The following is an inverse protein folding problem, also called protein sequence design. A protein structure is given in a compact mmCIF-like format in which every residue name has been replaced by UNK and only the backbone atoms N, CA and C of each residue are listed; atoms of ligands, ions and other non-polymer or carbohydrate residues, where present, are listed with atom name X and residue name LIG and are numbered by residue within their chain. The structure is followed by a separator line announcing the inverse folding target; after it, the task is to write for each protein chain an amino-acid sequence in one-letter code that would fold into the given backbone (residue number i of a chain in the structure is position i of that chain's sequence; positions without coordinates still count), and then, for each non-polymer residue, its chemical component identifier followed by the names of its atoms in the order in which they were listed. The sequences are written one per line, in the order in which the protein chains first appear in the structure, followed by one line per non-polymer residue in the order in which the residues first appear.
data_IF_408964005670
#
_entry.id   IF_408964005670
#
_cell.length_a   1.000
_cell.length_b   1.000
_cell.length_c   1.000
_cell.angle_alpha   90.00
_cell.angle_beta   90.00
_cell.angle_gamma   90.00
#
_symmetry.space_group_name_H-M   'P 1'
#
loop_
_entity.id
_entity.type
_entity.pdbx_description
1 polymer ?
#
# COMPACT_ATOMS: atom_id res chain seq x y z
N UNK A 1 7.84 16.28 16.17
CA UNK A 1 7.35 15.03 15.59
C UNK A 1 5.95 15.48 14.98
N UNK A 2 5.30 15.59 14.53
CA UNK A 2 3.83 15.95 14.30
C UNK A 2 3.16 14.18 13.79
N UNK A 3 2.05 13.83 14.66
CA UNK A 3 1.71 12.53 13.90
C UNK A 3 0.29 12.85 13.04
N UNK A 4 0.51 12.20 11.58
CA UNK A 4 -0.39 12.67 10.57
C UNK A 4 -1.77 11.46 10.96
N UNK A 5 -3.14 12.02 10.65
CA UNK A 5 -3.99 11.30 11.08
C UNK A 5 -4.02 10.48 10.33
N UNK A 6 -5.01 9.43 10.38
CA UNK A 6 -5.10 7.89 9.48
C UNK A 6 -6.66 7.84 9.60
N UNK A 7 -6.98 7.85 8.14
CA UNK A 7 -8.77 7.54 8.19
C UNK A 7 -8.65 6.15 7.08
N UNK A 8 -9.98 5.45 8.07
CA UNK A 8 -10.21 4.24 7.46
C UNK A 8 -10.97 4.63 6.42
N UNK A 9 -10.81 3.73 5.30
CA UNK A 9 -12.09 3.79 3.95
C UNK A 9 -12.24 2.78 3.64
N UNK A 10 -13.21 2.83 2.53
CA UNK A 10 -13.75 1.56 1.84
C UNK A 10 -12.21 1.06 0.71
N UNK A 11 -12.81 -0.22 0.30
CA UNK A 11 -11.83 -1.10 -0.56
C UNK A 11 -11.25 -0.08 -1.73
N UNK A 12 -10.13 0.17 -1.89
CA UNK A 12 -9.59 1.30 -2.82
C UNK A 12 -10.45 1.40 -4.07
N UNK A 13 -10.76 -0.03 -4.83
CA UNK A 13 -11.79 0.26 -5.94
C UNK A 13 -13.03 0.84 -6.07
N UNK A 14 -13.24 0.60 -4.81
CA UNK A 14 -14.90 0.96 -4.59
C UNK A 14 -14.80 2.38 -3.93
N UNK A 15 -13.88 3.35 -3.38
CA UNK A 15 -14.14 4.08 -2.62
C UNK A 15 -13.53 5.60 -4.15
N UNK A 16 -14.69 6.11 -4.06
CA UNK A 16 -14.34 7.23 -5.22
C UNK A 16 -12.89 8.58 -4.87
N UNK A 17 -13.00 8.38 -3.94
CA UNK A 17 -11.68 8.63 -3.06
C UNK A 17 -10.00 8.44 -3.92
N UNK A 18 -9.95 7.79 -4.12
CA UNK A 18 -8.92 7.20 -4.64
C UNK A 18 -8.79 6.69 -6.70
N UNK A 19 -10.12 7.49 -7.19
CA UNK A 19 -10.26 7.60 -8.42
C UNK A 19 -9.34 8.20 -9.43
N UNK A 20 -8.71 8.95 -9.04
CA UNK A 20 -7.66 10.13 -9.73
C UNK A 20 -6.06 9.09 -9.45
N UNK A 21 -5.97 7.87 -8.59
CA UNK A 21 -5.10 7.25 -8.70
C UNK A 21 -5.02 5.59 -9.15
N UNK A 22 -6.30 4.94 -9.37
CA UNK A 22 -6.80 3.74 -10.45
C UNK A 22 -5.99 3.92 -11.58
N UNK A 23 -5.85 4.95 -12.34
CA UNK A 23 -5.22 4.70 -13.64
C UNK A 23 -3.33 4.10 -13.98
N UNK A 24 -3.00 5.12 -12.63
CA UNK A 24 -1.57 4.87 -12.19
C UNK A 24 -1.79 3.02 -12.40
N UNK A 25 -2.16 2.75 -11.31
CA UNK A 25 -2.63 1.49 -10.73
C UNK A 25 -2.83 0.60 -11.76
N UNK A 26 -3.52 0.25 -12.53
CA UNK A 26 -4.13 -0.03 -13.62
C UNK A 26 -2.57 -0.50 -14.58
N UNK A 27 -2.00 0.50 -14.96
CA UNK A 27 -0.47 0.23 -15.42
C UNK A 27 0.35 -1.05 -14.43
N UNK A 28 0.49 -0.63 -13.41
CA UNK A 28 1.21 -1.43 -12.34
C UNK A 28 0.74 -2.57 -12.06
N UNK A 29 -0.33 -2.70 -11.66
CA UNK A 29 -1.23 -4.11 -11.74
C UNK A 29 -1.14 -5.15 -13.05
N UNK A 30 -1.34 -4.54 -14.29
CA UNK A 30 -0.90 -5.26 -15.29
C UNK A 30 0.39 -5.61 -15.67
N UNK A 31 1.34 -4.96 -15.33
CA UNK A 31 2.68 -5.21 -15.25
C UNK A 31 3.18 -6.09 -14.33
N UNK A 32 2.50 -6.36 -13.07
CA UNK A 32 2.62 -7.06 -12.30
C UNK A 32 1.89 -8.35 -12.32
N UNK A 33 0.53 -8.42 -13.01
CA UNK A 33 -0.17 -9.38 -13.53
C UNK A 33 0.70 -10.37 -14.30
N UNK A 34 1.26 -9.53 -15.60
CA UNK A 34 1.97 -10.00 -16.64
C UNK A 34 3.14 -11.32 -15.59
N UNK A 35 3.79 -10.45 -14.69
CA UNK A 35 4.60 -11.25 -14.25
C UNK A 35 4.06 -12.67 -13.47
N UNK A 36 3.01 -12.46 -12.07
CA UNK A 36 2.06 -13.44 -12.10
C UNK A 36 2.20 -14.24 -12.68
N UNK A 37 1.65 -14.29 -14.44
CA UNK A 37 1.13 -14.65 -15.37
C UNK A 37 1.78 -16.13 -15.76
N UNK A 38 3.61 -16.30 -15.07
CA UNK A 38 4.06 -17.27 -14.98
C UNK A 38 4.02 -18.20 -14.09
N UNK A 39 3.42 -17.45 -13.04
CA UNK A 39 3.68 -18.35 -11.28
C UNK A 39 1.90 -18.93 -11.37
N UNK A 40 0.83 -18.87 -12.30
CA UNK A 40 -0.51 -19.04 -12.57
C UNK A 40 -0.31 -20.31 -13.51
N UNK A 41 1.20 -20.68 -14.15
CA UNK A 41 0.87 -21.79 -15.24
C UNK A 41 1.13 -23.28 -14.86
N UNK A 42 2.25 -22.94 -13.24
CA UNK A 42 2.57 -23.88 -12.51
C UNK A 42 1.63 -24.86 -11.28
N UNK A 43 0.36 -23.70 -11.66
CA UNK A 43 -0.55 -24.49 -10.44
C UNK A 43 -1.90 -25.07 -10.97
N UNK A 44 -1.93 -26.03 -11.51
CA UNK A 44 -3.02 -26.87 -12.39
C UNK A 44 -4.11 -26.79 -11.84
N UNK A 45 -4.29 -26.97 -9.84
CA UNK A 45 -5.55 -27.24 -9.71
C UNK A 45 -6.64 -25.86 -8.77
N UNK A 46 -5.85 -24.29 -9.55
CA UNK A 46 -6.66 -23.03 -9.25
C UNK A 46 -7.25 -22.99 -10.47
N UNK A 47 -7.33 -24.04 -11.63
CA UNK A 47 -8.35 -23.81 -13.25
C UNK A 47 -9.84 -24.05 -12.32
N UNK A 48 -9.86 -24.11 -11.52
CA UNK A 48 -12.10 -23.92 -11.15
C UNK A 48 -11.73 -22.23 -10.53
N UNK A 49 -10.78 -21.61 -10.04
CA UNK A 49 -10.53 -20.04 -9.63
C UNK A 49 -10.30 -19.14 -10.77
N UNK A 50 -10.60 -19.66 -12.20
CA UNK A 50 -10.49 -18.92 -13.00
C UNK A 50 -11.86 -18.58 -14.02
N UNK A 51 -12.95 -18.88 -12.70
CA UNK A 51 -14.14 -17.92 -12.83
C UNK A 51 -14.24 -16.44 -12.02
N UNK A 52 -13.18 -16.23 -10.99
CA UNK A 52 -13.07 -15.49 -10.10
C UNK A 52 -11.68 -14.25 -10.61
N UNK A 53 -12.31 -12.89 -10.84
CA UNK A 53 -11.49 -12.26 -11.54
C UNK A 53 -9.88 -11.94 -10.62
N UNK A 54 -9.19 -11.91 -11.20
CA UNK A 54 -7.67 -11.95 -10.68
C UNK A 54 -7.37 -10.76 -9.19
N UNK A 55 -8.84 -9.92 -9.29
CA UNK A 55 -8.95 -8.81 -8.41
C UNK A 55 -8.93 -9.41 -6.63
N UNK A 56 -10.08 -10.41 -7.04
CA UNK A 56 -10.21 -11.01 -6.12
C UNK A 56 -9.04 -12.58 -5.24
N UNK A 57 -8.15 -13.07 -6.17
CA UNK A 57 -7.00 -14.01 -5.76
C UNK A 57 -6.43 -13.69 -4.25
N UNK A 58 -5.90 -12.46 -4.80
CA UNK A 58 -5.01 -12.13 -3.35
C UNK A 58 -6.14 -11.54 -1.61
N UNK A 59 -7.74 -11.36 -2.29
CA UNK A 59 -8.33 -11.25 -1.42
C UNK A 59 -8.65 -12.90 -0.91
N UNK A 60 -8.89 -13.83 -1.54
CA UNK A 60 -9.20 -14.88 -1.29
C UNK A 60 -8.18 -15.70 0.02
N UNK A 61 -6.72 -15.28 -0.94
CA UNK A 61 -5.76 -15.90 0.15
C UNK A 61 -5.68 -15.27 1.79
N UNK A 62 -6.11 -13.84 1.75
CA UNK A 62 -6.21 -12.99 3.05
C UNK A 62 -7.47 -13.84 3.69
N UNK A 63 -8.33 -14.67 3.59
CA UNK A 63 -9.66 -14.61 3.75
C UNK A 63 -9.56 -16.12 4.35
N UNK A 64 -8.80 -16.90 3.39
CA UNK A 64 -8.32 -18.71 4.08
C UNK A 64 -7.43 -18.35 4.67
N UNK A 65 -6.29 -17.51 5.15
CA UNK A 65 -5.46 -17.39 6.17
C UNK A 65 -6.01 -17.04 7.02
N UNK A 66 -6.98 -16.19 7.18
CA UNK A 66 -7.74 -16.35 8.73
C UNK A 66 -8.74 -17.17 8.68
N UNK A 67 -9.34 -18.08 8.25
CA UNK A 67 -9.87 -19.19 8.15
C UNK A 67 -9.48 -20.93 8.72
N UNK A 68 -7.92 -20.28 8.79
CA UNK A 68 -7.19 -21.69 8.83
C UNK A 68 -7.16 -22.39 7.59
N UNK A 69 -7.58 -22.21 6.57
CA UNK A 69 -7.52 -22.84 5.41
C UNK A 69 -6.81 -22.72 4.15
N UNK A 70 -5.56 -21.63 4.58
CA UNK A 70 -5.02 -21.22 3.33
C UNK A 70 -3.59 -22.32 2.65
N UNK A 71 -4.22 -23.19 1.57
CA UNK A 71 -3.31 -23.86 0.52
C UNK A 71 -1.57 -23.20 1.14
N UNK A 72 -0.71 -24.36 1.59
CA UNK A 72 0.51 -24.45 1.76
C UNK A 72 1.82 -23.64 0.37
N UNK A 73 0.61 -23.48 -0.73
CA UNK A 73 1.38 -22.93 -2.01
C UNK A 73 1.35 -21.54 -1.72
N UNK A 74 0.24 -20.73 -1.25
CA UNK A 74 0.06 -19.46 -0.68
C UNK A 74 1.06 -18.71 0.16
N UNK A 75 1.24 -19.90 1.44
CA UNK A 75 1.98 -19.63 2.71
C UNK A 75 3.30 -19.11 1.65
N UNK A 76 4.12 -20.23 0.76
CA UNK A 76 5.39 -19.89 0.16
C UNK A 76 5.76 -18.47 -0.95
N UNK A 77 4.09 -18.32 -1.17
CA UNK A 77 4.52 -16.93 -1.87
C UNK A 77 4.39 -15.60 -1.17
N UNK A 78 3.56 -15.92 0.15
CA UNK A 78 3.50 -14.94 0.95
C UNK A 78 5.38 -15.07 1.80
N UNK A 79 5.86 -16.16 2.17
CA UNK A 79 7.64 -15.62 2.14
C UNK A 79 8.34 -15.59 1.02
N UNK A 80 8.11 -15.49 -0.44
CA UNK A 80 8.36 -15.24 -1.26
C UNK A 80 8.54 -13.61 -1.29
N UNK A 81 7.18 -12.84 -1.26
CA UNK A 81 7.36 -11.39 -1.50
C UNK A 81 7.96 -11.51 -0.08
N UNK A 82 8.03 -11.61 1.60
CA UNK A 82 8.52 -11.29 2.29
C UNK A 82 10.33 -11.13 1.87
N UNK A 83 10.84 -12.22 1.23
CA UNK A 83 11.99 -12.02 0.88
C UNK A 83 12.57 -11.21 -0.59
N UNK A 84 11.65 -10.63 -1.13
CA UNK A 84 11.17 -9.53 -1.93
C UNK A 84 12.42 -8.49 -1.55
N UNK A 85 12.64 -7.55 -2.66
CA UNK A 85 13.67 -6.72 -2.06
C UNK A 85 12.98 -5.04 -1.51
N UNK A 86 13.41 -5.25 -0.33
CA UNK A 86 12.88 -4.10 1.00
C UNK A 86 12.35 -2.93 0.22
N UNK A 87 12.43 -2.73 -1.20
CA UNK A 87 11.84 -1.24 -2.13
C UNK A 87 10.95 -1.28 -2.85
N UNK A 88 9.77 -2.29 -2.45
CA UNK A 88 8.75 -2.32 -3.33
C UNK A 88 7.63 -2.37 -3.07
N UNK A 89 7.54 -1.49 -1.61
CA UNK A 89 5.78 -0.75 -0.29
C UNK A 89 5.98 0.73 -1.62
N UNK A 90 6.20 1.13 -2.23
CA UNK A 90 5.98 2.53 -3.30
C UNK A 90 5.26 2.13 -4.36
N UNK A 91 4.16 2.28 -4.68
CA UNK A 91 3.52 2.00 -5.65
C UNK A 91 3.46 3.78 -6.24
N UNK A 92 3.65 4.63 -5.98
CA UNK A 92 4.03 6.17 -6.52
C UNK A 92 4.03 7.06 -5.88
N UNK A 93 4.67 8.06 -6.06
CA UNK A 93 5.05 9.50 -5.62
C UNK A 93 4.58 10.71 -6.89
N UNK A 94 3.40 11.65 -6.12
CA UNK A 94 3.45 12.74 -7.42
C UNK A 94 3.71 13.99 -6.46
N UNK A 95 3.99 14.63 -7.72
CA UNK A 95 4.41 16.48 -7.21
C UNK A 95 3.77 16.47 -8.17
N UNK A 96 2.63 18.00 -8.19
CA UNK A 96 1.84 18.55 -8.88
C UNK A 96 1.81 19.70 -8.34
N UNK A 97 1.57 20.82 -8.84
CA UNK A 97 1.37 22.55 -8.28
C UNK A 97 0.37 22.51 -7.38
N UNK A 98 -0.75 21.61 -6.55
CA UNK A 98 -1.61 21.84 -6.02
C UNK A 98 -1.24 20.89 -4.71
N UNK A 99 -0.67 19.46 -4.67
CA UNK A 99 -0.27 18.59 -3.96
C UNK A 99 0.96 17.58 -3.75
N UNK A 100 1.38 17.33 -2.92
CA UNK A 100 2.61 16.24 -3.05
C UNK A 100 1.60 15.04 -2.38
N UNK A 101 1.82 13.73 -3.24
CA UNK A 101 1.01 12.68 -3.13
C UNK A 101 1.49 11.62 -3.05
N UNK A 102 1.69 10.09 -2.59
CA UNK A 102 2.30 9.03 -2.11
C UNK A 102 1.24 8.26 -2.12
N UNK A 103 1.30 7.26 -2.69
CA UNK A 103 1.02 5.85 -2.51
C UNK A 103 1.87 4.47 -1.65
N UNK A 104 1.19 3.78 -1.10
CA UNK A 104 1.70 2.45 -0.80
C UNK A 104 1.44 1.14 -0.80
N UNK A 105 1.66 0.05 -0.51
CA UNK A 105 1.58 -0.98 -0.56
C UNK A 105 1.72 -1.30 1.20
N UNK A 106 0.50 -1.39 1.71
CA UNK A 106 0.62 -1.87 3.11
C UNK A 106 -0.63 -2.64 3.67
N UNK A 107 -0.42 -3.80 2.43
CA UNK A 107 -1.30 -4.86 3.18
C UNK A 107 -1.22 -6.03 4.24
N UNK A 108 0.13 -6.09 3.92
CA UNK A 108 1.03 -7.29 5.11
C UNK A 108 0.30 -6.16 6.32
N UNK A 109 -0.22 -4.79 6.52
CA UNK A 109 0.02 -4.97 8.05
C UNK A 109 -1.36 -4.46 8.67
N UNK A 110 -1.56 -4.17 9.31
CA UNK A 110 -3.06 -4.21 9.83
C UNK A 110 -2.34 -2.38 10.23
N UNK A 111 -3.75 -1.49 10.24
CA UNK A 111 -4.08 0.06 10.57
C UNK A 111 -3.20 0.44 11.71
N UNK A 112 -3.32 -0.41 12.84
CA UNK A 112 -2.55 0.08 14.21
C UNK A 112 -1.06 -0.34 14.38
N UNK A 113 -0.47 -1.20 13.16
CA UNK A 113 0.82 -1.85 12.80
C UNK A 113 1.54 -0.18 12.42
N UNK A 114 0.35 0.62 11.41
CA UNK A 114 1.27 1.87 10.29
C UNK A 114 1.64 3.04 11.32
N UNK A 115 2.22 3.87 11.25
CA UNK A 115 2.55 4.82 11.83
C UNK A 115 3.49 5.82 10.32
N UNK A 116 2.30 6.82 10.68
CA UNK A 116 2.74 8.33 9.56
C UNK A 116 2.61 9.51 10.73
N UNK A 117 4.53 10.20 10.66
CA UNK A 117 4.21 11.17 10.87
C UNK A 117 5.49 11.91 10.33
N UNK A 118 5.04 12.92 9.94
CA UNK A 118 6.33 14.21 9.72
C UNK A 118 7.49 14.78 11.07
N UNK A 119 8.69 14.66 10.94
CA UNK A 119 10.02 15.06 11.37
C UNK A 119 10.13 16.71 11.53
N UNK A 120 11.13 17.00 12.13
CA UNK A 120 11.14 18.77 12.56
C UNK A 120 12.53 19.09 11.20
N UNK A 121 12.60 18.44 10.35
CA UNK A 121 13.50 18.32 9.06
C UNK A 121 12.90 18.46 7.81
N UNK A 122 11.07 18.01 8.06
CA UNK A 122 10.33 18.35 6.84
C UNK A 122 10.20 17.09 5.92
N UNK A 123 10.74 15.64 6.75
CA UNK A 123 10.86 14.61 6.13
C UNK A 123 8.82 13.47 6.63
N UNK A 124 8.37 13.30 5.72
CA UNK A 124 7.46 12.46 5.83
C UNK A 124 7.69 10.89 6.04
N UNK A 125 7.99 10.68 7.06
CA UNK A 125 7.93 9.24 7.56
C UNK A 125 6.71 8.02 7.84
N UNK A 126 6.72 6.95 7.20
CA UNK A 126 6.20 5.62 7.61
C UNK A 126 6.24 4.66 7.84
N UNK A 127 6.00 3.92 9.01
CA UNK A 127 7.00 2.85 9.63
C UNK A 127 5.45 1.85 9.77
N UNK A 128 5.85 0.61 9.26
CA UNK A 128 5.06 -0.32 9.16
C UNK A 128 5.88 -1.74 9.98
N UNK A 129 5.29 -2.16 11.19
CA UNK A 129 5.84 -3.89 11.78
C UNK A 129 4.93 -4.55 12.38
N UNK A 130 4.97 -5.40 11.97
CA UNK A 130 3.93 -7.03 12.05
C UNK A 130 4.46 -8.02 12.42
N UNK A 131 4.43 -8.52 13.88
CA UNK A 131 4.91 -9.96 14.17
C UNK A 131 4.15 -10.70 14.38
N UNK A 132 4.42 -12.12 14.12
CA UNK A 132 3.44 -13.28 14.58
C UNK A 132 4.11 -13.83 15.07
N UNK A 133 3.74 -14.58 15.81
CA UNK A 133 4.14 -15.54 17.03
C UNK A 133 2.94 -17.20 17.19
N UNK A 134 3.35 -18.20 15.76
CA UNK A 134 2.44 -19.68 16.15
C UNK A 134 2.85 -20.67 16.08
N UNK A 135 2.79 -21.70 16.82
CA UNK A 135 3.18 -22.89 16.44
C UNK A 135 5.07 -23.24 16.66
N UNK A 136 5.56 -22.35 17.65
CA UNK A 136 7.00 -22.12 17.61
C UNK A 136 7.89 -21.68 16.44
N UNK A 137 7.32 -21.17 15.48
CA UNK A 137 7.48 -20.44 14.44
C UNK A 137 7.34 -19.00 14.98
N UNK A 138 8.36 -17.63 14.57
CA UNK A 138 8.42 -16.39 14.41
C UNK A 138 8.21 -15.59 13.55
N UNK A 139 7.31 -15.33 12.52
CA UNK A 139 7.06 -14.37 11.39
C UNK A 139 6.77 -12.39 12.00
N UNK A 140 8.16 -11.85 11.55
CA UNK A 140 8.10 -10.41 11.39
C UNK A 140 8.83 -9.53 9.92
N UNK A 141 7.86 -9.18 9.89
CA UNK A 141 8.41 -7.39 8.90
C UNK A 141 8.10 -6.29 8.91
N UNK A 142 8.78 -5.45 8.69
CA UNK A 142 8.68 -4.63 8.99
C UNK A 142 9.51 -3.51 8.26
N UNK A 143 9.03 -2.04 7.81
CA UNK A 143 9.48 -1.23 6.96
C UNK A 143 9.61 -0.03 7.31
N UNK A 144 10.36 0.62 6.68
CA UNK A 144 10.30 2.68 7.00
C UNK A 144 10.56 2.86 5.77
N UNK A 145 9.99 3.89 5.43
CA UNK A 145 10.21 5.04 4.43
C UNK A 145 10.36 6.36 5.02
N UNK A 146 10.94 7.14 3.65
CA UNK A 146 11.38 8.69 4.55
C UNK A 146 10.81 9.42 3.32
N UNK A 147 10.15 10.67 3.10
CA UNK A 147 10.15 11.40 1.99
C UNK A 147 10.26 12.65 2.69
N UNK A 148 11.54 13.30 1.43
CA UNK A 148 11.46 14.88 1.51
C UNK A 148 10.14 15.80 0.65
N UNK A 149 9.15 16.33 2.21
CA UNK A 149 8.15 17.00 1.74
C UNK A 149 9.12 18.36 0.99
N UNK A 150 8.61 18.60 -0.26
CA UNK A 150 8.45 20.06 -0.86
C UNK A 150 8.40 20.65 -0.04
N UNK A 151 9.22 22.59 0.12
CA UNK A 151 9.13 23.37 0.27
C UNK A 151 7.97 24.34 0.80
N UNK A 152 7.05 23.83 -0.38
CA UNK A 152 5.68 24.83 -0.52
C UNK A 152 4.44 23.63 -0.37
N UNK A 153 4.86 22.44 0.56
CA UNK A 153 4.03 21.79 1.06
C UNK A 153 3.97 22.46 2.02
N UNK A 154 2.40 22.33 3.12
CA UNK A 154 1.91 22.68 3.76
C UNK A 154 1.75 21.58 4.94
N UNK A 155 2.68 21.46 5.41
CA UNK A 155 3.13 20.15 6.47
C UNK A 155 1.91 20.00 7.96
N UNK A 156 1.10 21.27 8.45
CA UNK A 156 0.24 20.90 9.11
C UNK A 156 -1.23 20.30 8.60
N UNK A 157 -1.27 20.41 7.22
CA UNK A 157 -2.39 19.69 6.15
C UNK A 157 -1.93 18.38 5.71
N UNK A 158 -0.96 17.60 6.62
CA UNK A 158 -0.35 16.45 5.82
C UNK A 158 -1.66 15.39 6.14
N UNK A 159 -2.56 14.66 5.31
CA UNK A 159 -3.51 13.71 5.62
C UNK A 159 -3.21 12.14 5.05
N UNK A 160 -3.17 11.21 5.46
CA UNK A 160 -3.45 9.90 5.50
C UNK A 160 -4.80 9.45 5.34
N UNK A 161 -5.08 7.93 4.25
CA UNK A 161 -5.54 7.78 3.98
C UNK A 161 -5.55 5.87 3.61
N UNK A 162 -5.92 5.24 4.68
CA UNK A 162 -6.10 3.69 3.96
C UNK A 162 -7.40 3.18 3.94
N UNK A 163 -6.83 2.56 3.01
CA UNK A 163 -8.44 1.65 2.56
C UNK A 163 -8.48 0.37 2.62
N UNK A 164 -9.02 -0.63 3.31
CA UNK A 164 -9.41 -1.50 4.04
C UNK A 164 -9.06 -2.77 3.22
N UNK A 165 -8.32 -2.44 2.22
CA UNK A 165 -7.72 -3.47 1.38
C UNK A 165 -6.15 -3.39 1.10
N UNK A 166 -5.62 -2.01 1.72
CA UNK A 166 -3.97 -2.25 2.32
C UNK A 166 -3.51 -0.87 1.53
N UNK A 167 -4.26 -0.24 0.95
CA UNK A 167 -2.99 0.47 -0.10
C UNK A 167 -3.42 2.05 0.97
N UNK A 168 -2.40 2.39 1.68
CA UNK A 168 -2.05 4.14 2.12
C UNK A 168 -1.88 4.69 1.15
N UNK A 169 -2.61 6.00 1.01
CA UNK A 169 -2.32 7.73 0.17
C UNK A 169 -2.17 8.55 1.28
N UNK A 170 -0.81 8.97 0.85
CA UNK A 170 -0.45 10.39 1.68
C UNK A 170 -0.36 11.63 0.78
N UNK A 171 -1.27 12.66 1.21
CA UNK A 171 -1.70 13.69 0.75
C UNK A 171 -0.85 14.65 1.43
N UNK A 172 -0.05 16.10 0.94
CA UNK A 172 0.28 17.30 1.18
C UNK A 172 0.03 17.96 0.56
N UNK A 173 -0.97 18.81 0.67
CA UNK A 173 -1.35 19.76 0.02
C UNK A 173 -0.09 21.48 0.11
N UNK A 174 -0.45 22.18 -1.25
CA UNK A 174 1.21 23.14 -1.50
C UNK A 174 0.34 24.13 -1.42
N UNK A 175 1.15 25.68 -1.34
CA UNK A 175 0.86 26.71 -1.25
C UNK A 175 0.37 27.56 -2.43
N UNK A 176 -0.79 27.57 -2.61
CA UNK A 176 -0.79 28.27 -4.15
C UNK A 176 0.26 29.85 -4.42
N UNK A 177 0.62 29.75 -5.42
CA UNK A 177 1.09 31.05 -5.61
C UNK A 177 0.00 32.13 -5.76
N UNK A 178 0.13 32.82 -5.23
CA UNK A 178 -0.32 34.01 -5.83
C UNK A 178 -0.28 34.49 -6.86
N UNK A 179 -0.91 34.58 -8.32
CA UNK A 179 -0.99 35.17 -9.06
C UNK A 179 -1.25 36.72 -8.65
N UNK A 180 -0.21 37.68 -8.48
CA UNK A 180 -0.11 39.03 -8.95
C UNK A 180 -0.50 39.11 -10.55
N UNK A 181 -1.77 39.39 -10.07
CA UNK A 181 -2.37 40.48 -11.55
C UNK A 181 -1.81 41.62 -11.41
N UNK A 182 -1.18 41.84 -12.54
CA UNK A 182 -0.23 42.81 -12.93
C UNK A 182 -1.66 43.96 -13.87
#
# INVERSE_FOLDING_TARGET
MSRVPMTLRDVFWQDPFFESTWSDFDKIRENMMKESNDFWKEVPEMNTLKAIPPKRNWMLSRQLSKDGNAPESIEKVFQKSANASRDDTTIQVRDDDKKFEISLDTHLYRPEELKVHVDENRFLCVEGKHEVKEDGRFISTQFSRKYTLPEDCIVEEVGSNLSSDGILMITAPKKQKAIEKK
#
